data_IF_018158789571
#
_entry.id   IF_018158789571
#
_cell.length_a   1.000
_cell.length_b   1.000
_cell.length_c   1.000
_cell.angle_alpha   90.00
_cell.angle_beta   90.00
_cell.angle_gamma   90.00
#
_symmetry.space_group_name_H-M   'P 1'
#
loop_
_entity.id
_entity.type
_entity.pdbx_description
1 polymer ?
#
# COMPACT_ATOMS: atom_id res chain seq x y z
N UNK A 1 23.94 62.06 17.55
CA UNK A 1 23.77 62.01 18.87
C UNK A 1 22.87 60.63 19.04
N UNK A 2 23.59 59.67 20.07
CA UNK A 2 25.10 59.31 20.40
C UNK A 2 24.66 57.48 20.43
N UNK A 3 25.46 57.10 19.99
CA UNK A 3 25.91 55.53 20.84
C UNK A 3 26.06 55.14 22.17
N UNK A 4 24.73 53.75 22.70
CA UNK A 4 26.16 53.00 23.76
C UNK A 4 25.28 51.92 23.46
N UNK A 5 26.01 50.76 23.32
CA UNK A 5 25.62 49.31 22.84
C UNK A 5 25.98 48.30 23.76
N UNK A 6 26.18 47.15 23.99
CA UNK A 6 26.45 45.55 24.45
C UNK A 6 25.56 45.40 25.72
N UNK A 7 25.22 44.36 26.09
CA UNK A 7 26.20 42.72 26.08
C UNK A 7 25.35 41.63 26.15
N UNK A 8 26.06 40.01 25.24
CA UNK A 8 25.11 38.87 25.49
C UNK A 8 25.61 38.31 26.74
N UNK A 9 24.35 37.93 27.23
CA UNK A 9 24.99 36.56 27.46
C UNK A 9 23.64 35.20 27.64
N UNK A 10 23.85 34.24 26.89
CA UNK A 10 23.42 32.81 27.03
C UNK A 10 24.30 32.01 28.10
N UNK A 11 23.20 31.90 28.38
CA UNK A 11 23.36 30.76 30.03
C UNK A 11 23.06 29.28 29.39
N UNK A 12 23.03 28.59 29.14
CA UNK A 12 22.57 27.08 28.66
C UNK A 12 23.59 26.31 30.33
N UNK A 13 22.28 25.82 30.98
CA UNK A 13 22.59 25.00 32.52
C UNK A 13 23.27 23.45 31.46
N UNK A 14 24.60 23.70 32.68
CA UNK A 14 25.10 22.47 32.43
C UNK A 14 24.58 21.04 33.11
N UNK A 15 24.99 20.02 32.15
CA UNK A 15 24.52 18.60 32.97
C UNK A 15 25.14 18.26 33.75
N UNK A 16 25.16 18.06 35.32
CA UNK A 16 25.70 17.87 36.15
C UNK A 16 25.13 15.99 36.29
N UNK A 17 26.70 15.47 36.87
CA UNK A 17 26.91 14.31 36.18
C UNK A 17 27.18 13.34 37.26
N UNK A 18 26.46 12.94 38.22
CA UNK A 18 27.30 12.04 39.54
C UNK A 18 26.02 10.78 39.92
N UNK A 19 26.49 10.01 39.51
CA UNK A 19 26.76 8.41 40.25
C UNK A 19 25.41 7.64 39.72
N UNK A 20 25.60 6.46 39.40
CA UNK A 20 25.40 5.02 38.42
C UNK A 20 24.00 3.67 38.90
N UNK A 21 23.50 2.90 38.32
CA UNK A 21 23.54 1.28 38.27
C UNK A 21 22.50 1.14 37.26
N UNK A 22 23.53 0.91 36.59
CA UNK A 22 22.97 -0.75 35.71
C UNK A 22 22.10 -0.71 34.75
N UNK A 23 22.00 -0.83 33.26
CA UNK A 23 21.57 -1.94 32.73
C UNK A 23 22.61 -1.70 31.10
N UNK A 24 23.39 -3.05 30.78
CA UNK A 24 24.00 -3.00 29.47
C UNK A 24 23.37 -2.57 28.28
N UNK A 25 24.04 -1.09 28.01
CA UNK A 25 23.74 -0.38 26.71
C UNK A 25 25.27 -0.16 26.30
N UNK A 26 25.59 -0.49 25.21
CA UNK A 26 26.75 -0.01 24.16
C UNK A 26 26.50 1.38 24.27
N UNK A 27 27.27 2.12 24.68
CA UNK A 27 26.59 3.87 23.73
C UNK A 27 27.41 3.71 22.53
N UNK A 28 27.19 4.32 21.65
CA UNK A 28 27.49 4.81 20.03
C UNK A 28 26.49 6.39 20.06
N UNK A 29 27.42 7.02 20.61
CA UNK A 29 27.27 8.66 20.30
C UNK A 29 27.91 9.11 19.13
N UNK A 30 27.27 9.61 17.94
CA UNK A 30 26.15 10.91 17.81
C UNK A 30 26.54 11.11 16.75
N UNK A 31 25.07 11.50 16.16
CA UNK A 31 25.40 12.13 15.09
C UNK A 31 23.77 12.96 14.58
N UNK A 32 23.63 14.11 14.36
CA UNK A 32 22.78 14.71 13.85
C UNK A 32 21.31 14.36 14.45
N UNK A 33 20.58 15.66 15.06
CA UNK A 33 19.59 15.64 15.63
C UNK A 33 18.64 16.10 14.38
N UNK A 34 18.11 14.89 13.96
CA UNK A 34 16.59 15.14 12.72
C UNK A 34 15.87 15.07 13.75
N UNK A 35 15.31 15.94 13.75
CA UNK A 35 13.71 16.42 13.90
C UNK A 35 12.63 15.66 12.78
N UNK A 36 12.57 14.24 13.30
CA UNK A 36 11.14 13.95 12.76
C UNK A 36 10.19 14.97 13.10
N UNK A 37 9.81 15.44 11.65
CA UNK A 37 8.30 16.31 11.91
C UNK A 37 7.41 14.91 11.77
N UNK A 38 6.98 15.14 12.57
CA UNK A 38 6.29 14.06 12.89
C UNK A 38 4.71 14.74 12.61
N UNK A 39 3.95 14.43 11.23
CA UNK A 39 2.89 14.84 10.16
C UNK A 39 1.99 14.40 11.10
N UNK A 40 1.43 15.00 12.32
CA UNK A 40 0.45 14.24 12.85
C UNK A 40 -1.02 14.39 11.69
N UNK A 41 -0.89 13.56 10.92
CA UNK A 41 -2.28 12.90 10.17
C UNK A 41 -3.23 12.09 11.35
N UNK A 42 -4.24 13.38 11.48
CA UNK A 42 -4.86 12.88 12.71
C UNK A 42 -5.77 12.39 12.09
N UNK A 43 -6.52 11.65 13.02
CA UNK A 43 -7.52 10.42 13.31
C UNK A 43 -8.29 10.58 11.93
N UNK A 44 -8.09 9.59 11.33
CA UNK A 44 -8.60 9.61 9.32
C UNK A 44 -10.29 9.90 9.92
N UNK A 45 -10.89 11.10 9.67
CA UNK A 45 -12.38 11.23 9.32
C UNK A 45 -13.26 9.96 9.05
N UNK A 46 -13.68 9.73 9.98
CA UNK A 46 -14.84 8.27 9.23
C UNK A 46 -16.06 8.46 8.52
N UNK A 47 -16.05 9.86 8.22
CA UNK A 47 -17.00 10.38 7.60
C UNK A 47 -16.74 11.20 6.45
N UNK A 48 -16.90 10.45 4.73
CA UNK A 48 -18.08 10.10 4.49
C UNK A 48 -17.50 8.91 3.82
N UNK A 49 -18.42 8.41 3.63
CA UNK A 49 -18.64 6.98 3.10
C UNK A 49 -18.65 7.00 1.35
N UNK A 50 -17.22 6.78 0.61
CA UNK A 50 -17.69 6.19 -0.85
C UNK A 50 -18.79 5.60 -1.18
N UNK A 51 -19.31 5.41 -0.93
CA UNK A 51 -20.63 4.91 -1.19
C UNK A 51 -21.10 4.45 -2.64
N UNK A 52 -20.24 5.18 -3.95
CA UNK A 52 -20.56 5.34 -4.95
C UNK A 52 -19.66 5.28 -6.13
N UNK A 53 -17.96 4.71 -5.20
CA UNK A 53 -17.15 4.35 -6.51
C UNK A 53 -16.69 3.37 -6.29
N UNK A 54 -17.43 2.71 -7.74
CA UNK A 54 -16.87 1.12 -7.79
C UNK A 54 -15.93 1.11 -8.70
N UNK A 55 -14.73 0.05 -7.74
CA UNK A 55 -13.80 -0.42 -8.55
C UNK A 55 -13.90 -1.49 -9.11
N UNK A 56 -13.78 -1.43 -10.60
CA UNK A 56 -14.41 -2.55 -11.14
C UNK A 56 -14.02 -3.92 -11.23
N UNK A 57 -12.47 -3.98 -10.55
CA UNK A 57 -11.91 -5.47 -10.38
C UNK A 57 -12.66 -5.89 -9.03
N UNK A 58 -12.83 -5.19 -8.12
CA UNK A 58 -13.00 -5.40 -6.92
C UNK A 58 -14.25 -5.54 -6.33
N UNK A 59 -15.01 -5.19 -7.80
CA UNK A 59 -16.34 -5.49 -6.76
C UNK A 59 -16.92 -6.67 -7.22
N UNK A 60 -16.49 -7.18 -8.29
CA UNK A 60 -16.32 -8.80 -8.45
C UNK A 60 -16.82 -9.66 -7.74
N UNK A 61 -15.55 -9.30 -6.66
CA UNK A 61 -15.66 -9.85 -5.44
C UNK A 61 -16.28 -9.36 -4.23
N UNK A 62 -16.99 -8.21 -4.19
CA UNK A 62 -18.35 -7.34 -3.24
C UNK A 62 -17.49 -7.13 -2.08
N UNK A 63 -16.15 -6.83 -2.47
CA UNK A 63 -15.09 -5.91 -1.74
C UNK A 63 -15.21 -4.09 -1.59
N UNK A 64 -15.27 -3.97 -0.11
CA UNK A 64 -14.84 -2.40 -0.12
C UNK A 64 -13.78 -2.10 -0.68
N UNK A 65 -13.34 -0.44 -1.51
CA UNK A 65 -12.54 -0.92 -1.89
C UNK A 65 -11.69 0.20 -0.77
N UNK A 66 -10.05 -0.28 -0.73
CA UNK A 66 -9.56 0.72 -0.05
C UNK A 66 -9.21 2.56 0.09
N UNK A 67 -9.20 3.01 1.04
CA UNK A 67 -9.13 4.43 1.14
C UNK A 67 -8.58 4.94 0.38
N UNK A 68 -8.83 6.57 -0.68
CA UNK A 68 -8.08 7.09 -1.22
C UNK A 68 -7.26 6.39 -2.54
N UNK A 69 -6.33 6.44 -3.23
CA UNK A 69 -5.95 5.96 -4.64
C UNK A 69 -4.92 4.99 -3.95
N UNK A 70 -5.07 4.12 -2.54
CA UNK A 70 -4.68 2.72 -2.84
C UNK A 70 -5.41 1.77 -3.22
N UNK A 71 -6.80 2.25 -3.55
CA UNK A 71 -8.00 1.32 -4.11
C UNK A 71 -7.50 0.80 -5.54
N UNK A 72 -6.36 1.81 -6.23
CA UNK A 72 -6.26 1.38 -7.60
C UNK A 72 -5.53 0.20 -7.54
N UNK A 73 -4.33 0.06 -6.37
CA UNK A 73 -3.49 -0.92 -5.64
C UNK A 73 -4.37 -1.92 -5.68
N UNK A 74 -5.46 -2.12 -5.09
CA UNK A 74 -6.30 -3.11 -4.27
C UNK A 74 -6.73 -3.75 -6.09
N UNK A 75 -7.08 -2.98 -6.64
CA UNK A 75 -7.93 -3.05 -8.18
C UNK A 75 -7.37 -4.13 -9.13
N UNK A 76 -6.09 -3.22 -9.21
CA UNK A 76 -4.86 -4.26 -10.02
C UNK A 76 -4.52 -5.55 -9.45
N UNK A 77 -4.68 -5.60 -7.73
CA UNK A 77 -4.51 -6.35 -7.78
C UNK A 77 -5.30 -7.56 -7.73
N UNK A 78 -6.58 -7.28 -8.09
CA UNK A 78 -7.95 -7.72 -7.87
C UNK A 78 -8.48 -8.56 -9.47
N UNK A 79 -7.39 -7.70 -10.41
CA UNK A 79 -7.89 -7.93 -11.82
C UNK A 79 -7.99 -9.69 -11.91
N UNK A 80 -7.30 -10.37 -10.87
CA UNK A 80 -6.88 -12.00 -11.18
C UNK A 80 -7.80 -12.83 -10.96
N UNK A 81 -7.60 -13.79 -11.30
CA UNK A 81 -8.67 -15.32 -11.47
C UNK A 81 -8.75 -15.61 -10.14
N UNK A 82 -10.20 -15.44 -9.62
CA UNK A 82 -10.39 -15.53 -8.40
C UNK A 82 -11.82 -16.10 -7.86
N UNK A 83 -12.07 -16.18 -6.57
CA UNK A 83 -13.08 -16.83 -6.20
C UNK A 83 -14.18 -17.13 -6.69
N UNK A 84 -15.44 -17.57 -5.73
CA UNK A 84 -16.42 -18.42 -6.18
C UNK A 84 -17.61 -18.13 -6.49
N UNK A 85 -18.65 -18.09 -7.86
CA UNK A 85 -17.85 -18.67 -8.28
C UNK A 85 -16.54 -17.88 -8.73
N UNK A 86 -15.63 -18.74 -10.09
CA UNK A 86 -13.91 -18.01 -10.06
C UNK A 86 -14.65 -17.43 -11.42
N UNK A 87 -13.96 -15.98 -10.82
CA UNK A 87 -14.26 -15.01 -11.91
C UNK A 87 -12.73 -14.86 -12.86
N UNK A 88 -12.71 -14.69 -14.26
CA UNK A 88 -11.83 -14.71 -15.07
C UNK A 88 -10.73 -13.40 -14.49
N UNK A 89 -9.42 -14.08 -15.34
CA UNK A 89 -8.29 -12.89 -15.04
C UNK A 89 -8.84 -11.79 -16.20
N UNK A 90 -8.76 -10.03 -15.54
CA UNK A 90 -9.22 -9.03 -17.13
C UNK A 90 -7.76 -9.09 -17.24
N UNK A 91 -6.81 -9.41 -16.97
CA UNK A 91 -5.56 -9.01 -17.91
C UNK A 91 -5.58 -9.61 -18.91
N UNK A 92 -6.32 -10.93 -19.18
CA UNK A 92 -6.36 -12.29 -19.89
C UNK A 92 -5.89 -11.93 -20.85
N UNK A 93 -7.02 -10.89 -21.76
CA UNK A 93 -6.92 -10.15 -23.43
C UNK A 93 -7.42 -9.07 -23.43
N UNK A 94 -6.70 -8.34 -24.30
CA UNK A 94 -6.65 -6.76 -24.46
C UNK A 94 -7.79 -6.39 -24.11
N UNK A 95 -8.83 -6.55 -24.64
CA UNK A 95 -10.14 -6.16 -24.62
C UNK A 95 -10.60 -5.86 -23.56
N UNK A 96 -10.66 -6.76 -22.54
CA UNK A 96 -11.30 -6.78 -21.47
C UNK A 96 -10.18 -6.07 -20.19
N UNK A 97 -8.96 -6.14 -20.67
CA UNK A 97 -7.86 -5.41 -19.92
C UNK A 97 -7.98 -3.76 -19.97
N UNK A 98 -8.21 -3.41 -21.40
CA UNK A 98 -8.55 -2.17 -21.77
C UNK A 98 -9.96 -1.71 -21.33
N UNK A 99 -10.77 -1.88 -21.38
CA UNK A 99 -12.24 -1.73 -20.59
C UNK A 99 -12.09 -1.67 -19.19
N UNK A 100 -11.52 -2.90 -18.32
CA UNK A 100 -11.00 -2.64 -16.75
C UNK A 100 -10.42 -1.07 -16.39
N UNK A 101 -8.95 -0.57 -17.33
CA UNK A 101 -8.32 0.25 -17.43
C UNK A 101 -8.98 1.71 -17.38
N UNK A 102 -9.48 1.42 -18.43
CA UNK A 102 -10.50 2.98 -18.65
C UNK A 102 -11.02 3.07 -17.44
N UNK A 103 -12.51 2.23 -16.73
CA UNK A 103 -13.06 2.63 -16.22
C UNK A 103 -11.85 2.63 -14.51
N UNK A 104 -11.32 2.27 -14.51
CA UNK A 104 -10.17 1.82 -13.33
C UNK A 104 -9.44 3.50 -12.86
N UNK A 105 -9.07 4.02 -14.43
CA UNK A 105 -8.45 5.20 -14.31
C UNK A 105 -9.51 6.44 -14.60
N UNK A 106 -10.89 6.26 -15.19
CA UNK A 106 -11.81 7.25 -14.32
C UNK A 106 -12.23 7.49 -13.25
N UNK A 107 -11.93 6.22 -12.48
CA UNK A 107 -12.39 6.09 -10.73
C UNK A 107 -11.26 7.07 -10.19
N UNK A 108 -10.02 6.27 -10.14
CA UNK A 108 -9.00 7.39 -9.54
C UNK A 108 -8.56 8.64 -10.15
N UNK A 109 -8.88 8.99 -11.07
CA UNK A 109 -9.18 10.41 -11.68
C UNK A 109 -9.96 10.89 -10.70
N UNK A 110 -10.96 10.74 -10.38
CA UNK A 110 -12.30 11.55 -9.41
C UNK A 110 -11.82 11.55 -8.31
N UNK A 111 -11.33 10.15 -7.61
CA UNK A 111 -10.97 10.00 -6.57
C UNK A 111 -9.65 11.18 -6.33
N UNK A 112 -8.82 11.21 -6.92
CA UNK A 112 -7.93 11.68 -7.01
C UNK A 112 -7.73 13.98 -7.09
N UNK A 113 -9.24 13.86 -7.90
CA UNK A 113 -9.19 15.45 -8.28
C UNK A 113 -8.36 15.39 -9.44
N UNK A 114 -8.14 14.95 -10.48
CA UNK A 114 -7.06 14.77 -11.56
C UNK A 114 -7.90 14.45 -12.88
N UNK A 115 -7.29 15.12 -13.62
CA UNK A 115 -7.74 14.79 -15.15
C UNK A 115 -7.70 13.49 -15.59
N UNK A 116 -8.24 13.02 -16.15
CA UNK A 116 -8.16 11.44 -16.73
C UNK A 116 -7.62 11.29 -17.98
N UNK A 117 -6.41 10.46 -17.22
CA UNK A 117 -5.47 9.75 -17.91
C UNK A 117 -5.79 8.99 -19.32
N UNK A 118 -5.25 9.57 -20.52
CA UNK A 118 -5.70 8.63 -21.73
C UNK A 118 -4.18 7.89 -22.02
N UNK A 119 -4.45 6.54 -21.60
CA UNK A 119 -3.12 5.47 -21.90
C UNK A 119 -3.56 4.33 -23.09
N UNK A 120 -2.91 4.05 -23.69
CA UNK A 120 -3.15 3.09 -24.52
C UNK A 120 -2.45 1.81 -24.13
N UNK A 121 -3.28 1.01 -24.56
CA UNK A 121 -1.92 -0.63 -24.35
C UNK A 121 -2.20 -1.76 -25.08
N UNK A 122 -0.99 -2.73 -25.50
CA UNK A 122 -1.01 -3.40 -26.46
C UNK A 122 -1.05 -4.71 -25.42
N UNK A 123 -0.86 -5.92 -26.30
CA UNK A 123 -0.95 -7.09 -25.17
C UNK A 123 0.77 -7.40 -24.34
N UNK A 124 1.77 -6.89 -24.76
CA UNK A 124 3.21 -6.79 -23.74
C UNK A 124 2.91 -6.19 -23.03
N UNK A 125 1.98 -5.10 -23.07
CA UNK A 125 1.62 -4.72 -21.48
C UNK A 125 0.87 -5.11 -20.81
N UNK A 126 0.41 -6.25 -21.16
CA UNK A 126 -0.55 -7.22 -20.17
C UNK A 126 0.08 -7.87 -19.12
N UNK A 127 1.22 -8.69 -20.08
CA UNK A 127 2.76 -9.31 -19.73
C UNK A 127 3.39 -8.85 -18.68
N UNK A 128 3.11 -7.71 -18.25
CA UNK A 128 4.19 -6.48 -17.89
C UNK A 128 3.40 -6.29 -16.69
N UNK A 129 1.90 -6.09 -16.90
CA UNK A 129 1.18 -5.66 -15.55
C UNK A 129 0.88 -7.27 -14.63
N UNK A 130 0.78 -8.66 -15.22
CA UNK A 130 0.21 -9.48 -14.75
C UNK A 130 1.93 -10.01 -13.38
N UNK A 131 3.01 -9.04 -14.40
CA UNK A 131 3.84 -9.25 -13.58
C UNK A 131 3.97 -8.36 -12.40
N UNK A 132 4.16 -7.22 -12.38
CA UNK A 132 3.66 -6.01 -11.23
C UNK A 132 2.60 -6.92 -10.15
N UNK A 133 1.16 -7.20 -10.77
CA UNK A 133 0.64 -7.54 -9.92
C UNK A 133 1.24 -9.01 -9.17
N UNK A 134 1.74 -9.79 -9.39
CA UNK A 134 2.42 -11.06 -9.03
C UNK A 134 3.22 -10.27 -7.92
N UNK A 135 4.40 -9.55 -8.26
CA UNK A 135 5.51 -8.79 -7.10
C UNK A 135 4.58 -7.83 -6.06
N UNK A 136 3.62 -7.47 -6.35
CA UNK A 136 2.53 -6.49 -5.31
C UNK A 136 2.02 -8.02 -4.45
N UNK A 137 1.44 -8.46 -4.95
CA UNK A 137 0.72 -9.76 -4.13
C UNK A 137 2.02 -10.47 -3.00
N UNK A 138 3.44 -10.59 -3.48
CA UNK A 138 4.82 -11.34 -2.91
C UNK A 138 5.34 -10.34 -1.64
N UNK A 139 5.16 -9.32 -2.03
CA UNK A 139 5.26 -7.90 -1.55
C UNK A 139 3.99 -7.97 -0.21
N UNK A 140 3.17 -7.71 -0.48
CA UNK A 140 1.69 -7.94 0.09
C UNK A 140 1.69 -9.20 1.74
N UNK A 141 2.27 -10.76 0.77
CA UNK A 141 2.33 -12.12 1.64
C UNK A 141 3.78 -11.79 2.74
N UNK A 142 4.82 -10.58 2.33
CA UNK A 142 5.77 -11.12 3.02
C UNK A 142 5.97 -9.27 3.98
N UNK A 143 4.84 -9.40 4.93
CA UNK A 143 4.64 -7.54 5.18
C UNK A 143 6.07 -7.19 6.66
N UNK A 144 6.79 -7.80 6.64
CA UNK A 144 8.03 -7.71 7.33
C UNK A 144 9.23 -7.77 7.07
N UNK A 145 9.61 -6.98 6.00
CA UNK A 145 11.37 -6.89 5.81
C UNK A 145 11.82 -5.59 6.55
N UNK A 146 11.35 -4.86 7.29
CA UNK A 146 11.56 -3.78 8.33
C UNK A 146 12.81 -4.12 9.52
N UNK A 147 14.10 -4.50 8.88
CA UNK A 147 15.02 -4.82 9.80
C UNK A 147 16.10 -5.63 9.24
N UNK A 148 15.13 -6.47 8.44
CA UNK A 148 15.81 -7.31 7.43
C UNK A 148 17.47 -6.71 6.82
N UNK A 149 18.87 -6.90 7.02
CA UNK A 149 19.29 -6.38 5.97
C UNK A 149 19.36 -6.73 4.45
N UNK A 150 19.18 -6.05 3.41
CA UNK A 150 18.39 -6.77 2.24
C UNK A 150 19.82 -6.90 1.51
N UNK A 151 20.08 -8.36 1.37
CA UNK A 151 20.54 -8.87 0.12
C UNK A 151 20.63 -7.89 -0.77
N UNK A 152 22.02 -7.63 -0.88
CA UNK A 152 22.55 -7.45 -2.40
C UNK A 152 21.57 -7.87 -3.77
N UNK A 153 20.70 -8.67 -4.14
CA UNK A 153 19.90 -8.99 -4.83
C UNK A 153 18.45 -8.62 -4.41
N UNK A 154 18.09 -8.01 -2.86
CA UNK A 154 16.75 -7.40 -2.64
C UNK A 154 17.01 -5.93 -3.35
N UNK A 155 18.21 -5.29 -3.63
CA UNK A 155 18.59 -3.75 -4.27
C UNK A 155 17.91 -3.46 -5.09
N UNK A 156 18.23 -4.72 -6.34
CA UNK A 156 17.94 -4.56 -7.54
C UNK A 156 16.10 -4.25 -7.54
N UNK A 157 15.95 -3.21 -8.52
CA UNK A 157 14.62 -2.81 -8.20
C UNK A 157 13.72 -3.66 -8.97
N UNK A 158 12.88 -4.52 -8.55
CA UNK A 158 11.93 -5.78 -9.19
C UNK A 158 10.82 -4.50 -10.08
N UNK A 159 10.86 -3.52 -10.04
CA UNK A 159 9.89 -2.49 -10.89
C UNK A 159 10.32 -1.23 -10.41
N UNK A 160 10.97 -0.45 -11.46
CA UNK A 160 11.46 1.10 -11.54
C UNK A 160 10.49 1.91 -12.78
N UNK A 161 9.72 2.64 -12.18
CA UNK A 161 8.74 3.48 -12.97
C UNK A 161 9.40 4.94 -12.54
N UNK A 162 9.45 5.88 -13.68
CA UNK A 162 9.62 7.32 -14.03
C UNK A 162 8.78 8.02 -13.27
N UNK A 163 8.86 9.17 -12.99
CA UNK A 163 8.00 9.84 -11.80
C UNK A 163 8.76 11.03 -12.16
N UNK A 164 8.14 12.57 -13.04
CA UNK A 164 8.26 14.02 -12.54
C UNK A 164 8.10 14.30 -11.70
N UNK A 165 8.39 15.50 -10.71
CA UNK A 165 7.92 16.88 -9.96
C UNK A 165 7.61 17.74 -11.01
N UNK A 166 6.15 18.06 -10.27
CA UNK A 166 6.12 19.33 -11.27
C UNK A 166 5.06 20.07 -9.51
N UNK A 167 5.94 21.51 -10.00
CA UNK A 167 5.22 22.94 -8.53
C UNK A 167 3.94 23.08 -9.58
N UNK A 168 2.94 23.34 -8.95
CA UNK A 168 1.85 24.25 -9.67
C UNK A 168 2.02 25.28 -8.73
N UNK A 169 1.07 26.51 -9.70
CA UNK A 169 0.91 27.83 -9.19
C UNK A 169 0.52 28.16 -7.51
N UNK A 170 -0.17 27.25 -7.00
CA UNK A 170 -0.61 27.61 -5.48
C UNK A 170 1.07 26.87 -4.64
N UNK A 171 2.01 27.14 -5.14
CA UNK A 171 3.46 25.98 -4.49
C UNK A 171 3.27 24.99 -4.18
N UNK A 172 2.71 23.98 -4.02
CA UNK A 172 2.15 23.12 -3.94
C UNK A 172 3.33 21.91 -5.27
N UNK A 173 3.86 21.15 -4.73
CA UNK A 173 4.92 20.08 -5.30
C UNK A 173 4.43 18.73 -5.66
N UNK A 174 3.55 18.67 -6.85
CA UNK A 174 2.92 17.06 -6.72
C UNK A 174 3.54 16.11 -7.74
N UNK A 175 3.94 14.67 -7.30
CA UNK A 175 4.27 13.79 -7.99
C UNK A 175 3.41 13.43 -9.34
N UNK A 176 4.02 13.06 -10.55
CA UNK A 176 3.29 13.10 -11.78
C UNK A 176 4.10 11.78 -12.55
N UNK A 177 3.04 10.60 -13.03
CA UNK A 177 3.61 9.85 -13.19
C UNK A 177 4.11 10.00 -15.04
N UNK A 178 5.14 8.97 -15.45
CA UNK A 178 5.89 9.27 -16.30
C UNK A 178 5.72 8.21 -17.55
N UNK A 179 5.95 7.91 -19.07
CA UNK A 179 5.83 6.82 -19.89
C UNK A 179 4.55 6.83 -20.27
N UNK A 180 4.41 5.71 -21.27
CA UNK A 180 3.37 5.00 -21.88
C UNK A 180 2.96 3.76 -21.84
N UNK A 181 1.73 3.65 -21.96
CA UNK A 181 1.41 1.83 -21.83
C UNK A 181 1.64 1.60 -20.25
N UNK A 182 1.96 -0.05 -19.99
CA UNK A 182 2.04 0.02 -18.52
C UNK A 182 2.85 0.51 -17.94
N UNK A 183 4.25 1.57 -18.43
CA UNK A 183 4.79 1.97 -18.00
C UNK A 183 4.04 3.01 -16.95
N UNK A 184 3.18 3.72 -17.55
CA UNK A 184 2.30 4.42 -16.46
C UNK A 184 1.57 4.14 -15.68
N UNK A 185 0.97 3.24 -15.92
CA UNK A 185 0.12 2.47 -14.64
C UNK A 185 1.27 2.08 -13.39
N UNK A 186 1.91 1.35 -14.18
CA UNK A 186 3.24 0.54 -12.82
C UNK A 186 3.58 2.20 -11.79
N UNK A 187 3.50 3.29 -12.63
CA UNK A 187 4.33 4.66 -12.08
C UNK A 187 2.78 5.11 -10.97
N UNK A 188 2.09 5.18 -11.82
CA UNK A 188 0.26 5.23 -10.72
C UNK A 188 0.33 4.55 -9.76
N UNK A 189 0.50 3.17 -9.93
CA UNK A 189 0.38 2.12 -8.99
C UNK A 189 1.47 1.95 -7.64
N UNK A 190 2.81 2.76 -7.97
CA UNK A 190 3.88 2.91 -7.17
C UNK A 190 3.69 3.68 -6.62
N UNK A 191 3.31 5.06 -7.05
CA UNK A 191 2.98 6.64 -6.22
C UNK A 191 2.06 6.25 -5.32
N UNK A 192 1.14 5.43 -5.84
CA UNK A 192 -0.21 5.02 -4.50
C UNK A 192 0.31 4.12 -3.31
N UNK A 193 0.71 3.13 -4.05
CA UNK A 193 1.32 2.27 -2.99
C UNK A 193 2.67 3.32 -2.03
N UNK A 194 3.12 4.18 -2.41
CA UNK A 194 4.21 4.59 -1.59
C UNK A 194 3.77 5.66 -0.68
N UNK A 195 2.13 6.71 -1.04
CA UNK A 195 1.60 7.34 -0.55
C UNK A 195 1.41 6.44 0.89
N UNK A 196 0.17 5.16 0.45
CA UNK A 196 -0.08 4.53 1.41
C UNK A 196 1.05 3.83 2.43
N UNK A 197 2.83 3.85 2.43
CA UNK A 197 3.02 3.73 2.84
C UNK A 197 3.86 4.39 3.90
N UNK A 198 3.64 5.69 3.07
CA UNK A 198 4.12 6.97 4.03
C UNK A 198 3.06 7.42 5.21
N UNK A 199 1.78 7.61 4.97
CA UNK A 199 0.59 7.46 5.87
C UNK A 199 0.08 6.15 6.61
N UNK A 200 0.82 4.99 6.66
CA UNK A 200 0.84 3.90 7.22
C UNK A 200 -0.58 3.05 7.26
N UNK A 201 -1.34 2.93 6.27
CA UNK A 201 -2.24 2.42 5.51
C UNK A 201 -2.12 1.18 5.13
N UNK A 202 -0.79 0.97 4.04
CA UNK A 202 -0.43 -0.21 3.59
C UNK A 202 -0.95 -1.46 4.06
N UNK A 203 -0.36 -1.56 5.32
CA UNK A 203 -0.49 -2.65 5.92
C UNK A 203 -1.82 -3.06 6.43
N UNK A 204 -3.17 -2.59 5.99
CA UNK A 204 -4.07 -2.59 5.91
C UNK A 204 -4.76 -4.02 4.76
N UNK A 205 -4.06 -3.18 3.48
CA UNK A 205 -4.18 -4.28 2.39
C UNK A 205 -3.36 -5.52 2.69
N UNK A 206 -4.66 -6.70 2.22
CA UNK A 206 -3.89 -7.65 2.48
C UNK A 206 -4.46 -9.03 1.60
N UNK A 207 -3.21 -9.93 1.13
CA UNK A 207 -4.22 -11.05 0.57
C UNK A 207 -4.71 -11.96 1.55
N UNK A 208 -5.98 -12.50 1.01
CA UNK A 208 -6.89 -14.01 1.43
C UNK A 208 -6.05 -14.63 1.90
N UNK A 209 -6.01 -15.36 2.95
CA UNK A 209 -5.43 -16.51 3.61
C UNK A 209 -5.49 -17.59 2.96
N UNK A 210 -6.84 -17.62 2.61
CA UNK A 210 -7.15 -19.34 1.95
C UNK A 210 -6.00 -19.90 0.69
N UNK A 211 -5.74 -20.58 0.84
CA UNK A 211 -4.31 -21.14 -0.24
C UNK A 211 -5.29 -21.20 -1.80
N UNK A 212 -6.36 -21.55 -1.58
CA UNK A 212 -7.38 -21.31 -2.89
C UNK A 212 -7.70 -19.92 -3.12
N UNK A 213 -7.14 -18.65 -2.90
CA UNK A 213 -7.72 -17.77 -3.13
C UNK A 213 -6.91 -16.98 -2.93
N UNK A 214 -6.54 -15.54 -4.03
CA UNK A 214 -5.56 -14.66 -3.89
C UNK A 214 -6.57 -12.90 -4.08
N UNK A 215 -7.45 -12.98 -3.33
CA UNK A 215 -8.33 -11.67 -3.79
C UNK A 215 -7.66 -11.18 -2.67
N UNK A 216 -7.08 -9.69 -2.93
CA UNK A 216 -6.53 -8.31 -1.94
C UNK A 216 -7.86 -7.42 -1.15
N UNK A 217 -7.84 -7.96 -0.17
CA UNK A 217 -8.77 -6.95 0.63
C UNK A 217 -8.04 -6.05 1.92
N UNK A 218 -8.60 -4.82 2.03
CA UNK A 218 -8.66 -4.08 2.58
C UNK A 218 -8.87 -4.12 4.08
N UNK A 219 -8.42 -4.50 5.43
CA UNK A 219 -8.97 -4.73 7.05
C UNK A 219 -9.32 -3.75 7.61
N UNK A 220 -10.15 -3.39 7.37
CA UNK A 220 -11.04 -2.70 8.69
C UNK A 220 -10.88 -3.11 10.16
N UNK A 221 -11.00 -4.54 10.36
CA UNK A 221 -10.96 -4.71 11.53
C UNK A 221 -10.03 -4.08 12.29
N UNK A 222 -10.81 -3.16 13.74
CA UNK A 222 -10.17 -2.76 15.23
C UNK A 222 -8.82 -2.94 15.24
N UNK A 223 -8.36 -3.75 14.91
CA UNK A 223 -7.16 -4.20 15.22
C UNK A 223 -5.84 -5.01 14.19
N UNK A 224 -6.51 -4.58 12.67
CA UNK A 224 -5.74 -4.88 11.63
C UNK A 224 -5.51 -6.89 11.70
N UNK A 225 -6.40 -7.65 12.36
CA UNK A 225 -6.95 -8.73 12.50
C UNK A 225 -7.35 -9.58 11.37
N UNK A 226 -8.01 -9.01 10.77
CA UNK A 226 -8.41 -9.52 9.09
C UNK A 226 -7.44 -10.57 8.58
N UNK A 227 -8.13 -12.01 8.18
CA UNK A 227 -7.53 -12.76 7.28
C UNK A 227 -7.84 -13.40 6.10
N UNK A 228 -9.50 -13.08 5.76
CA UNK A 228 -9.88 -13.13 4.49
C UNK A 228 -10.48 -12.25 4.40
N UNK A 229 -10.84 -12.37 2.84
CA UNK A 229 -11.52 -11.05 2.21
C UNK A 229 -13.47 -11.03 2.89
N UNK A 230 -13.34 -12.35 2.79
CA UNK A 230 -14.82 -13.29 3.02
C UNK A 230 -15.30 -14.32 4.44
N UNK A 231 -15.21 -13.37 5.26
CA UNK A 231 -15.97 -14.68 6.09
C UNK A 231 -16.93 -15.67 6.06
N UNK A 232 -17.20 -15.33 5.51
CA UNK A 232 -18.99 -15.97 4.86
C UNK A 232 -18.62 -17.16 3.52
N UNK A 233 -17.55 -16.44 3.07
CA UNK A 233 -17.23 -18.14 1.75
C UNK A 233 -15.57 -18.42 2.33
N UNK A 234 -14.82 -17.19 2.02
CA UNK A 234 -13.41 -17.98 2.74
C UNK A 234 -13.50 -18.53 3.79
N UNK A 235 -13.29 -17.57 4.90
CA UNK A 235 -13.10 -17.91 6.71
C UNK A 235 -14.30 -19.45 6.91
N UNK A 236 -15.54 -19.42 6.41
CA UNK A 236 -16.34 -20.97 6.14
C UNK A 236 -15.57 -22.32 5.86
N UNK A 237 -14.74 -22.09 4.39
CA UNK A 237 -14.25 -22.99 3.89
C UNK A 237 -13.40 -23.29 4.96
N UNK A 238 -12.30 -22.64 5.33
CA UNK A 238 -11.21 -23.02 5.94
C UNK A 238 -11.56 -23.31 7.41
N UNK A 239 -12.91 -23.29 7.94
CA UNK A 239 -13.26 -23.14 9.36
C UNK A 239 -13.70 -25.07 8.91
N UNK A 240 -14.77 -25.27 8.03
CA UNK A 240 -15.23 -26.69 7.35
C UNK A 240 -13.66 -27.86 7.29
N UNK A 241 -12.74 -27.26 6.66
CA UNK A 241 -11.18 -28.07 6.52
C UNK A 241 -11.09 -28.29 7.36
N UNK A 242 -11.01 -27.11 8.66
CA UNK A 242 -10.28 -27.14 9.39
C UNK A 242 -10.63 -28.42 10.72
N UNK A 243 -12.18 -28.05 10.85
CA UNK A 243 -13.26 -29.52 11.39
C UNK A 243 -12.85 -30.83 10.88
N UNK A 244 -12.99 -31.00 9.80
CA UNK A 244 -12.86 -32.47 8.78
C UNK A 244 -11.46 -32.69 9.33
N UNK A 245 -9.67 -32.45 9.31
CA UNK A 245 -9.12 -32.61 9.45
C UNK A 245 -8.75 -33.35 11.02
N UNK A 246 -9.59 -32.47 11.46
CA UNK A 246 -9.32 -33.24 13.32
C UNK A 246 -10.21 -34.23 13.37
N UNK A 247 -12.10 -34.42 13.03
CA UNK A 247 -12.28 -35.27 12.78
C UNK A 247 -11.59 -36.44 12.18
N UNK A 248 -10.88 -36.46 11.68
CA UNK A 248 -9.97 -38.03 10.07
C UNK A 248 -9.21 -38.13 11.68
N UNK A 249 -8.43 -37.23 12.22
CA UNK A 249 -7.18 -36.94 12.88
C UNK A 249 -7.91 -38.16 14.76
N UNK A 250 -8.90 -37.89 15.22
CA UNK A 250 -10.06 -38.10 16.10
C UNK A 250 -10.39 -39.71 16.01
N UNK A 251 -10.37 -40.46 14.38
CA UNK A 251 -10.94 -41.60 14.24
C UNK A 251 -9.63 -42.55 13.68
N UNK A 252 -8.42 -41.74 13.78
CA UNK A 252 -7.33 -42.38 13.53
C UNK A 252 -6.58 -42.87 14.52
N UNK A 253 -6.71 -42.16 15.79
CA UNK A 253 -6.71 -42.72 17.07
C UNK A 253 -7.13 -43.80 17.60
#
# INVERSE_FOLDING_TARGET
>A
MGYVGYEHRTSVPACDAQRPHLLKGRCVALGSAERAVVVDVGPWPLEERNYGMTWPASERYRLEAAPAGLALVQDLLNTLAAGKPREPDLLGDLTTAKNWIGEDLSTWARERDRPEPQVEINEHDLDELRVLRGELQDALRTPDRRGAEPALADLSALYSASAGLRMNRDSRVSIEPRGTGWRYIACLVLMEALEAQQTNVWNRLKICRNPRCSVAFFDRSRNNSGVWHSTRVCGNIENLRAHRARARARASD
#
